data_IF_749044297981
#
_entry.id   IF_749044297981
#
_cell.length_a   1.000
_cell.length_b   1.000
_cell.length_c   1.000
_cell.angle_alpha   90.00
_cell.angle_beta   90.00
_cell.angle_gamma   90.00
#
_symmetry.space_group_name_H-M   'P 1'
#
loop_
_entity.id
_entity.type
_entity.pdbx_description
1 polymer ?
#
# COMPACT_ATOMS: atom_id res chain seq x y z
N UNK A 1 4.12 -7.45 -8.56
CA UNK A 1 5.56 -6.65 -8.14
C UNK A 1 6.99 -7.01 -8.44
N UNK A 2 6.73 -8.39 -8.55
CA UNK A 2 7.83 -9.25 -9.42
C UNK A 2 8.51 -8.54 -10.19
N UNK A 3 8.13 -8.29 -11.37
CA UNK A 3 8.84 -7.34 -12.40
C UNK A 3 9.44 -6.33 -12.26
N UNK A 4 8.58 -5.28 -11.20
CA UNK A 4 9.74 -4.05 -10.76
C UNK A 4 10.85 -4.24 -10.01
N UNK A 5 10.33 -5.53 -9.33
CA UNK A 5 11.88 -5.97 -8.80
C UNK A 5 12.87 -6.65 -9.61
N UNK A 6 12.32 -7.11 -10.39
CA UNK A 6 13.86 -7.90 -11.81
C UNK A 6 14.01 -6.51 -12.50
N UNK A 7 13.74 -5.42 -12.36
CA UNK A 7 14.30 -4.23 -13.59
C UNK A 7 15.18 -3.75 -12.05
N UNK A 8 14.32 -3.53 -10.66
CA UNK A 8 15.81 -3.13 -9.88
C UNK A 8 17.02 -3.90 -9.71
N UNK A 9 16.59 -5.42 -9.83
CA UNK A 9 17.86 -6.11 -9.55
C UNK A 9 19.14 -5.85 -10.92
N UNK A 10 18.08 -5.58 -11.86
CA UNK A 10 18.94 -5.57 -12.93
C UNK A 10 19.55 -4.23 -12.90
N UNK A 11 19.19 -3.25 -12.75
CA UNK A 11 19.77 -2.26 -12.69
C UNK A 11 21.08 -1.95 -11.38
N UNK A 12 20.84 -2.77 -10.11
CA UNK A 12 21.38 -2.40 -9.11
C UNK A 12 22.84 -3.43 -9.12
N UNK A 13 22.40 -4.65 -10.52
CA UNK A 13 23.40 -5.52 -10.59
C UNK A 13 23.58 -6.81 -9.39
N UNK A 14 24.08 -7.68 -9.54
CA UNK A 14 24.49 -9.42 -8.94
C UNK A 14 24.99 -9.22 -7.38
N UNK A 15 24.13 -9.44 -6.86
CA UNK A 15 24.32 -9.88 -5.04
C UNK A 15 23.78 -8.39 -4.16
N UNK A 16 22.89 -7.84 -5.26
CA UNK A 16 21.72 -6.60 -4.91
C UNK A 16 20.82 -7.44 -3.67
N UNK A 17 20.28 -6.86 -2.55
CA UNK A 17 19.40 -7.85 -1.80
C UNK A 17 18.12 -6.96 -2.43
N UNK A 18 16.95 -7.45 -3.03
CA UNK A 18 15.71 -6.86 -3.65
C UNK A 18 14.53 -8.01 -2.52
N UNK A 19 13.98 -7.31 -2.40
CA UNK A 19 12.57 -8.18 -1.23
C UNK A 19 11.43 -7.64 -1.75
N UNK A 20 10.49 -8.21 -2.50
CA UNK A 20 8.93 -7.63 -2.15
C UNK A 20 8.32 -8.15 -0.96
N UNK A 21 7.68 -7.36 -0.26
CA UNK A 21 7.19 -7.54 1.28
C UNK A 21 5.72 -8.11 0.71
N UNK A 22 5.05 -8.95 1.43
CA UNK A 22 3.63 -9.66 0.63
C UNK A 22 3.24 -9.05 2.70
N UNK A 23 1.97 -8.31 2.32
CA UNK A 23 1.05 -8.13 4.19
C UNK A 23 0.11 -8.81 3.68
N UNK A 24 -0.74 -9.69 4.88
CA UNK A 24 -1.81 -10.13 4.63
C UNK A 24 -1.53 -12.13 3.83
N UNK A 25 -2.81 -12.32 3.35
CA UNK A 25 -2.60 -13.26 2.07
C UNK A 25 -3.38 -12.84 0.89
N UNK A 26 -3.03 -11.52 0.83
CA UNK A 26 -3.32 -11.48 -0.60
C UNK A 26 -3.91 -10.28 -1.58
N UNK A 27 -4.73 -10.13 -2.48
CA UNK A 27 -5.78 -9.23 -2.86
C UNK A 27 -6.81 -9.20 -2.24
N UNK A 28 -7.77 -9.87 -1.07
CA UNK A 28 -8.26 -9.47 -0.26
C UNK A 28 -7.89 -8.88 1.47
N UNK A 29 -7.21 -9.07 1.60
CA UNK A 29 -6.69 -8.66 2.36
C UNK A 29 -6.27 -7.65 2.66
N UNK A 30 -5.79 -7.13 1.23
CA UNK A 30 -5.46 -5.39 1.60
C UNK A 30 -6.29 -4.55 1.17
N UNK A 31 -7.93 -5.55 0.53
CA UNK A 31 -8.69 -4.70 0.69
C UNK A 31 -9.65 -3.88 2.34
N UNK A 32 -9.57 -5.51 3.11
CA UNK A 32 -10.56 -5.64 4.35
C UNK A 32 -9.44 -5.29 5.71
N UNK A 33 -8.38 -5.67 5.41
CA UNK A 33 -7.34 -5.65 6.67
C UNK A 33 -7.03 -4.14 7.03
N UNK A 34 -7.57 -3.51 8.44
CA UNK A 34 -7.51 -2.22 8.52
C UNK A 34 -5.17 -1.42 8.11
N UNK A 35 -5.49 -0.71 7.65
CA UNK A 35 -3.94 0.07 7.55
C UNK A 35 -3.20 -0.26 8.94
N UNK A 36 -3.73 0.62 9.74
CA UNK A 36 -2.94 -0.24 11.05
C UNK A 36 -1.85 -1.19 11.09
N UNK A 37 -3.20 -2.57 11.11
CA UNK A 37 -2.46 -3.77 10.88
C UNK A 37 -1.51 -4.31 9.82
N UNK A 38 -2.05 -3.95 8.51
CA UNK A 38 -1.66 -3.73 7.44
C UNK A 38 0.22 -3.50 8.68
N UNK A 39 0.46 -1.87 8.33
CA UNK A 39 1.33 -1.30 8.98
C UNK A 39 2.40 -2.01 10.18
N UNK A 40 1.54 -2.48 11.03
CA UNK A 40 2.19 -3.35 12.19
C UNK A 40 3.35 -4.67 11.33
N UNK A 41 2.36 -5.25 10.61
CA UNK A 41 2.79 -6.85 9.95
C UNK A 41 4.09 -6.46 8.76
N UNK A 42 4.09 -4.87 8.37
CA UNK A 42 5.13 -4.45 7.22
C UNK A 42 6.34 -4.29 8.36
N UNK A 43 6.36 -3.35 9.44
CA UNK A 43 7.03 -3.26 10.54
C UNK A 43 7.73 -4.33 10.87
N UNK A 44 6.95 -5.74 11.70
CA UNK A 44 7.97 -6.83 12.10
C UNK A 44 8.52 -7.58 10.97
N UNK A 45 8.23 -7.42 9.77
CA UNK A 45 8.81 -8.28 8.58
C UNK A 45 10.04 -7.47 8.17
N UNK A 46 9.52 -5.92 8.39
CA UNK A 46 11.47 -5.39 8.21
C UNK A 46 11.97 -5.35 8.88
N UNK A 47 11.76 -5.02 10.26
CA UNK A 47 12.58 -5.35 11.43
C UNK A 47 13.02 -6.85 11.89
N UNK A 48 11.86 -7.85 11.56
CA UNK A 48 13.10 -8.84 11.32
C UNK A 48 14.24 -9.23 10.21
N UNK A 49 13.92 -8.42 9.39
CA UNK A 49 15.25 -8.73 8.08
C UNK A 49 16.69 -8.46 8.67
N UNK A 50 17.41 -9.40 8.93
CA UNK A 50 18.92 -8.88 9.52
C UNK A 50 20.03 -8.20 8.09
N UNK A 51 19.18 -8.32 6.92
CA UNK A 51 19.70 -7.82 5.55
C UNK A 51 19.41 -6.40 5.53
N UNK A 52 18.50 -5.53 6.19
CA UNK A 52 18.05 -4.69 5.71
C UNK A 52 18.46 -3.83 7.57
N UNK A 53 19.36 -4.12 8.83
CA UNK A 53 19.57 -3.73 9.66
C UNK A 53 20.26 -2.33 9.40
N UNK A 54 21.27 -2.18 8.00
CA UNK A 54 22.13 -1.54 7.95
C UNK A 54 21.45 -0.45 6.99
N UNK A 55 19.90 -0.13 6.74
CA UNK A 55 19.13 0.23 6.00
C UNK A 55 19.21 0.25 4.66
N UNK A 56 18.07 0.46 4.39
CA UNK A 56 17.71 0.35 2.85
C UNK A 56 16.90 1.17 1.86
N UNK A 57 16.70 0.91 0.52
CA UNK A 57 15.76 1.76 -0.41
C UNK A 57 14.26 1.25 0.02
N UNK A 58 13.47 2.28 0.06
CA UNK A 58 12.07 1.36 -0.20
C UNK A 58 11.01 2.27 -1.09
N UNK A 59 10.74 1.27 -1.90
CA UNK A 59 9.48 1.51 -2.95
C UNK A 59 8.47 1.38 -2.42
N UNK A 60 6.99 1.91 -2.11
CA UNK A 60 5.73 1.60 -2.12
C UNK A 60 4.93 2.36 -3.52
N UNK A 61 4.28 0.79 -4.09
CA UNK A 61 3.17 1.06 -5.17
C UNK A 61 1.72 1.42 -4.42
N UNK A 62 1.25 2.25 -5.31
CA UNK A 62 -0.23 2.28 -4.79
C UNK A 62 -0.59 2.49 -3.45
N UNK A 63 -1.85 2.03 -2.90
CA UNK A 63 -1.47 2.06 -1.02
C UNK A 63 -0.26 2.01 -0.39
N UNK A 64 0.50 0.97 -0.84
CA UNK A 64 1.68 0.54 -0.09
C UNK A 64 2.48 1.70 -0.26
N UNK A 65 1.91 2.68 -0.51
CA UNK A 65 2.49 4.30 -0.43
C UNK A 65 2.52 5.06 0.58
N UNK A 66 1.74 4.83 1.04
CA UNK A 66 1.06 4.91 2.40
C UNK A 66 1.30 4.44 3.39
N UNK A 67 1.59 3.13 3.34
CA UNK A 67 2.21 1.87 3.97
C UNK A 67 3.85 2.37 4.44
N UNK A 68 4.66 2.69 3.58
CA UNK A 68 5.87 2.72 2.89
C UNK A 68 5.81 4.25 4.06
N UNK A 69 5.59 5.54 3.25
CA UNK A 69 5.42 6.52 4.45
C UNK A 69 4.86 6.23 6.04
N UNK A 70 3.79 5.40 6.32
CA UNK A 70 3.64 5.52 7.65
C UNK A 70 4.96 4.72 8.24
N UNK A 71 5.63 3.77 7.95
CA UNK A 71 6.29 3.02 8.53
C UNK A 71 7.94 4.38 8.57
N UNK A 72 8.02 4.85 7.57
CA UNK A 72 9.05 6.11 7.95
C UNK A 72 8.93 6.96 8.86
N UNK A 73 7.34 7.23 8.92
CA UNK A 73 7.02 8.21 10.50
C UNK A 73 7.01 7.44 11.71
N UNK A 74 6.51 6.63 11.81
CA UNK A 74 5.97 5.57 12.45
C UNK A 74 6.85 4.34 13.51
N UNK A 75 7.59 4.25 12.84
CA UNK A 75 8.62 2.99 13.18
C UNK A 75 10.13 3.30 13.37
N UNK A 76 10.68 3.63 11.79
CA UNK A 76 11.64 4.62 11.22
C UNK A 76 13.06 3.63 11.56
N UNK A 77 12.56 2.12 11.72
CA UNK A 77 13.86 1.19 12.51
C UNK A 77 13.25 -0.31 11.57
N UNK A 78 14.15 -1.11 11.00
CA UNK A 78 15.48 -0.35 10.14
C UNK A 78 15.46 0.98 9.22
N UNK A 79 16.84 1.81 9.34
CA UNK A 79 16.33 3.39 8.67
C UNK A 79 16.46 2.84 7.23
N UNK A 80 15.01 3.90 6.54
CA UNK A 80 14.99 4.15 5.19
C UNK A 80 15.61 5.35 4.75
N UNK A 81 16.79 4.85 3.77
CA UNK A 81 17.40 5.78 3.10
C UNK A 81 16.49 6.63 2.06
N UNK A 82 16.24 5.87 1.17
CA UNK A 82 14.81 6.45 0.10
C UNK A 82 13.91 6.05 0.21
N UNK A 83 12.82 6.67 0.44
CA UNK A 83 11.10 6.40 0.12
C UNK A 83 11.05 7.01 -1.07
N UNK A 84 10.74 5.62 -2.01
CA UNK A 84 10.29 6.69 -3.85
C UNK A 84 8.42 5.77 -3.45
N UNK A 85 7.69 6.74 -3.37
CA UNK A 85 6.39 6.92 -3.57
C UNK A 85 6.02 6.84 -5.22
N UNK A 86 5.43 5.18 -5.50
CA UNK A 86 4.69 5.26 -6.96
C UNK A 86 3.67 5.39 -7.09
N UNK A 87 3.68 5.84 -7.35
CA UNK A 87 1.55 6.33 -7.89
C UNK A 87 0.59 6.33 -6.68
N UNK A 88 1.15 6.58 -5.65
CA UNK A 88 0.90 6.55 -4.25
C UNK A 88 -0.39 7.92 -4.25
N UNK A 89 -1.42 7.36 -3.52
CA UNK A 89 -2.40 8.40 -3.25
C UNK A 89 -2.14 9.25 -1.62
N UNK A 90 -1.18 9.94 -1.53
CA UNK A 90 -0.65 10.73 -0.54
C UNK A 90 -1.44 11.22 0.38
N UNK A 91 -2.65 12.12 -0.63
CA UNK A 91 -3.33 12.70 -0.02
C UNK A 91 -5.03 12.22 -0.12
N UNK A 92 -4.65 10.96 0.01
CA UNK A 92 -6.08 9.91 -0.31
C UNK A 92 -6.64 9.81 -1.64
N UNK A 93 -7.78 9.24 -1.78
CA UNK A 93 -8.71 9.53 -3.15
C UNK A 93 -10.03 9.98 -2.47
N UNK A 94 -10.71 9.97 -3.94
CA UNK A 94 -12.16 10.50 -3.86
C UNK A 94 -12.79 9.54 -5.00
N UNK A 95 -13.45 8.52 -4.84
CA UNK A 95 -14.23 7.80 -5.19
C UNK A 95 -13.36 6.34 -5.67
N UNK A 96 -14.23 5.23 -6.01
CA UNK A 96 -13.46 3.87 -6.30
C UNK A 96 -13.31 4.43 -7.96
N UNK A 97 -12.27 4.18 -8.29
CA UNK A 97 -11.96 3.87 -10.12
C UNK A 97 -13.27 2.53 -10.36
N UNK A 98 -13.99 2.83 -11.77
CA UNK A 98 -14.26 1.67 -12.21
C UNK A 98 -13.46 0.19 -12.65
N UNK A 99 -12.70 -0.60 -11.87
CA UNK A 99 -11.61 -1.01 -12.22
C UNK A 99 -12.34 -2.37 -11.65
N UNK A 100 -13.27 -2.62 -11.37
CA UNK A 100 -14.38 -3.87 -11.25
C UNK A 100 -14.12 -4.53 -12.64
N UNK A 101 -13.80 -4.30 -13.70
CA UNK A 101 -14.37 -4.71 -15.04
C UNK A 101 -13.36 -6.27 -15.23
N UNK A 102 -12.27 -6.26 -14.20
CA UNK A 102 -10.95 -7.04 -14.51
C UNK A 102 -11.16 -7.88 -13.29
N UNK A 103 -11.83 -8.41 -12.21
CA UNK A 103 -11.90 -8.66 -11.04
C UNK A 103 -12.60 -9.82 -11.41
N UNK A 104 -12.50 -11.12 -10.66
CA UNK A 104 -13.42 -12.05 -10.56
C UNK A 104 -14.51 -11.90 -10.06
N UNK A 105 -15.84 -12.09 -10.71
CA UNK A 105 -16.80 -11.91 -10.08
C UNK A 105 -17.63 -11.45 -8.73
N UNK A 106 -16.91 -12.66 -7.98
CA UNK A 106 -17.42 -12.25 -6.17
C UNK A 106 -16.00 -11.30 -5.58
N UNK A 107 -15.00 -11.16 -6.06
CA UNK A 107 -14.70 -10.13 -5.37
C UNK A 107 -14.90 -8.66 -5.86
N UNK A 108 -15.57 -8.49 -7.60
CA UNK A 108 -15.56 -7.32 -8.12
C UNK A 108 -17.21 -7.13 -7.54
N UNK A 109 -18.51 -7.83 -7.08
CA UNK A 109 -19.56 -7.96 -6.32
C UNK A 109 -19.31 -7.24 -4.83
N UNK A 110 -18.21 -7.62 -4.38
CA UNK A 110 -18.13 -7.18 -3.07
C UNK A 110 -17.55 -5.35 -2.97
N UNK A 111 -16.36 -5.38 -3.49
CA UNK A 111 -16.04 -4.05 -4.16
C UNK A 111 -17.19 -2.92 -4.52
N UNK A 112 -17.90 -3.87 -6.21
CA UNK A 112 -19.10 -2.67 -6.24
C UNK A 112 -20.32 -2.11 -4.81
N UNK A 113 -20.27 -3.13 -4.20
CA UNK A 113 -21.18 -2.99 -2.76
C UNK A 113 -20.61 -1.87 -1.62
N UNK A 114 -19.31 -1.88 -1.71
CA UNK A 114 -18.43 -1.23 -0.82
C UNK A 114 -18.51 0.22 -1.62
N UNK A 115 -17.81 0.05 -2.87
CA UNK A 115 -18.23 1.80 -3.57
C UNK A 115 -19.88 2.41 -3.60
N UNK A 116 -20.26 1.46 -3.85
CA UNK A 116 -21.98 2.32 -3.58
C UNK A 116 -22.82 2.56 -2.09
N UNK A 117 -21.86 2.11 -1.10
CA UNK A 117 -22.25 2.24 0.40
C UNK A 117 -21.23 3.47 0.61
N UNK A 118 -20.20 3.69 0.72
CA UNK A 118 -18.73 4.36 0.54
C UNK A 118 -18.92 5.54 -0.05
N UNK A 119 -19.97 5.69 -1.22
CA UNK A 119 -20.41 6.71 -2.07
C UNK A 119 -21.38 7.59 -1.82
N UNK A 120 -22.13 6.56 -1.06
CA UNK A 120 -23.73 7.34 -0.45
C UNK A 120 -23.84 7.79 1.14
N UNK A 121 -22.40 6.98 1.42
CA UNK A 121 -21.90 8.11 2.89
C UNK A 121 -21.32 8.92 2.92
N UNK A 122 -19.87 8.94 2.22
CA UNK A 122 -18.98 9.78 2.34
C UNK A 122 -18.83 10.58 1.34
N UNK A 123 -19.32 10.36 0.14
CA UNK A 123 -19.49 11.59 -0.75
C UNK A 123 -21.03 12.28 -1.11
N UNK A 124 -21.72 12.00 -0.37
CA UNK A 124 -22.82 13.01 0.41
C UNK A 124 -22.70 14.09 0.58
N UNK A 125 -23.90 15.39 0.07
CA UNK A 125 -23.58 16.93 0.26
C UNK A 125 -23.46 17.25 1.76
N UNK A 126 -24.19 15.96 2.91
CA UNK A 126 -24.17 16.31 4.12
C UNK A 126 -22.57 16.32 4.45
N UNK A 127 -22.16 15.30 4.32
CA UNK A 127 -20.84 14.52 5.05
C UNK A 127 -19.40 15.28 4.02
N UNK A 128 -19.86 15.56 3.21
CA UNK A 128 -18.54 16.84 1.90
C UNK A 128 -18.39 18.28 2.81
N UNK A 129 -20.06 19.10 3.25
CA UNK A 129 -19.62 20.01 3.95
C UNK A 129 -19.29 20.18 5.31
N UNK A 130 -19.09 19.10 6.06
CA UNK A 130 -18.07 18.96 7.09
C UNK A 130 -16.82 18.95 7.11
N UNK A 131 -16.12 18.01 5.41
CA UNK A 131 -14.87 18.00 5.20
C UNK A 131 -14.48 18.90 4.26
N UNK A 132 -14.74 19.99 3.99
CA UNK A 132 -14.67 20.94 2.97
C UNK A 132 -13.18 21.84 3.98
N UNK A 133 -11.90 21.98 4.21
CA UNK A 133 -11.12 22.50 4.28
C UNK A 133 -11.38 24.28 4.44
#
# INVERSE_FOLDING_TARGET
MEEAAGWVREALGPGSYVRCIEIGNGEVDSLIMPMNQQLSQLAAQLQADVRLRRGFNMIGYSQGSLLARGFVQRYGTPRVHTLISWVGPQAGQYGCPDWEANWPDLAASTVIAINQLTSAVWYSDASQARLSF
#
